data_IF_297296099149
#
_entry.id   IF_297296099149
#
_cell.length_a   1.000
_cell.length_b   1.000
_cell.length_c   1.000
_cell.angle_alpha   90.00
_cell.angle_beta   90.00
_cell.angle_gamma   90.00
#
_symmetry.space_group_name_H-M   'P 1'
#
loop_
_entity.id
_entity.type
_entity.pdbx_description
1 polymer ?
#
# COMPACT_ATOMS: atom_id res chain seq x y z
N UNK A 1 -6.49 -0.55 -2.78
CA UNK A 1 -5.69 -0.09 -1.32
C UNK A 1 -6.72 -0.33 -0.29
N UNK A 2 -6.50 -1.30 0.38
CA UNK A 2 -7.37 -1.19 2.19
C UNK A 2 -5.92 -0.39 3.08
N UNK A 3 -6.47 1.07 3.07
CA UNK A 3 -5.59 1.46 3.64
C UNK A 3 -6.06 1.18 5.18
N UNK A 4 -5.28 0.32 5.36
CA UNK A 4 -5.50 -0.47 6.72
C UNK A 4 -5.10 0.82 8.29
N UNK A 5 -6.03 1.05 9.28
CA UNK A 5 -5.80 1.57 9.93
C UNK A 5 -4.89 1.55 11.08
N UNK A 6 -3.32 2.35 11.25
CA UNK A 6 -2.17 2.03 11.76
C UNK A 6 -3.13 2.00 13.33
N UNK A 7 -3.43 0.25 14.10
CA UNK A 7 -3.62 0.30 15.27
C UNK A 7 -2.42 -0.27 16.40
N UNK A 8 -2.57 0.42 17.32
CA UNK A 8 -1.81 0.21 18.50
C UNK A 8 -2.77 -1.35 19.12
N UNK A 9 -3.77 -1.39 18.68
CA UNK A 9 -4.75 -2.75 19.64
C UNK A 9 -4.15 -4.03 19.12
N UNK A 10 -3.75 -5.05 19.91
CA UNK A 10 -3.63 -6.36 20.31
C UNK A 10 -4.46 -7.27 19.10
N UNK A 11 -4.20 -6.66 17.82
CA UNK A 11 -4.56 -7.73 16.58
C UNK A 11 -4.47 -9.28 16.61
N UNK A 12 -5.14 -10.36 16.41
CA UNK A 12 -4.50 -11.50 15.73
C UNK A 12 -3.74 -11.67 14.86
N UNK A 13 -3.82 -12.73 14.08
CA UNK A 13 -3.10 -13.65 13.45
C UNK A 13 -3.86 -11.87 11.65
N UNK A 14 -2.78 -11.03 11.78
CA UNK A 14 -3.01 -10.29 10.28
C UNK A 14 -3.21 -9.04 9.69
N UNK A 15 -3.40 -8.01 10.89
CA UNK A 15 -3.76 -6.53 10.59
C UNK A 15 -3.01 -5.47 11.66
N UNK A 16 -2.13 -5.97 12.24
CA UNK A 16 -1.58 -4.91 13.48
C UNK A 16 0.00 -4.23 13.15
N UNK A 17 0.69 -3.31 13.95
CA UNK A 17 1.82 -3.12 13.75
C UNK A 17 2.51 -4.16 14.14
N UNK A 18 3.66 -4.91 13.91
CA UNK A 18 4.28 -5.75 13.95
C UNK A 18 4.84 -5.49 15.47
N UNK A 19 5.01 -6.86 16.45
CA UNK A 19 4.88 -6.38 17.96
C UNK A 19 6.23 -5.87 18.45
N UNK A 20 7.61 -6.22 17.52
CA UNK A 20 8.41 -5.48 17.93
C UNK A 20 8.65 -3.75 17.70
N UNK A 21 7.78 -2.98 17.00
CA UNK A 21 7.66 -2.25 16.17
C UNK A 21 6.74 -1.28 16.72
N UNK A 22 5.78 -2.35 17.40
CA UNK A 22 4.48 -1.96 18.60
C UNK A 22 4.96 -1.47 19.87
N UNK A 23 5.77 -2.30 20.31
CA UNK A 23 6.07 -2.06 21.98
C UNK A 23 7.25 -0.63 22.18
N UNK A 24 8.30 -0.83 21.43
CA UNK A 24 8.82 0.80 21.49
C UNK A 24 8.06 2.05 21.53
N UNK A 25 6.97 2.00 20.60
CA UNK A 25 6.03 2.77 20.15
C UNK A 25 5.04 3.02 21.31
N UNK A 26 4.80 1.84 22.20
CA UNK A 26 3.71 2.54 23.06
C UNK A 26 4.40 2.80 23.96
N UNK A 27 5.75 2.28 24.95
CA UNK A 27 6.85 2.78 25.32
C UNK A 27 6.90 4.14 25.35
N UNK A 28 7.16 4.75 24.28
CA UNK A 28 7.62 6.04 24.15
C UNK A 28 6.14 7.13 23.99
N UNK A 29 5.32 6.43 23.81
CA UNK A 29 3.91 7.18 23.91
C UNK A 29 3.51 7.07 25.42
N UNK A 30 3.73 6.08 26.31
CA UNK A 30 3.45 5.92 27.44
C UNK A 30 4.28 7.04 28.89
N UNK A 31 5.70 6.52 28.05
CA UNK A 31 6.59 8.15 28.59
C UNK A 31 6.22 9.49 28.10
N UNK A 32 5.22 10.20 27.42
CA UNK A 32 4.94 11.24 26.96
C UNK A 32 6.31 11.77 25.84
N UNK A 33 7.06 10.73 25.38
CA UNK A 33 7.88 11.41 24.61
C UNK A 33 7.73 10.89 22.79
N UNK A 34 6.38 10.68 22.63
CA UNK A 34 5.81 10.81 21.49
C UNK A 34 4.67 10.79 21.51
N UNK A 35 3.78 11.62 21.01
CA UNK A 35 2.23 12.16 20.58
C UNK A 35 1.54 11.25 19.48
N UNK A 36 0.59 10.44 20.45
CA UNK A 36 -0.20 9.66 19.24
C UNK A 36 -1.46 10.05 18.92
N UNK A 37 -2.07 10.37 17.63
CA UNK A 37 -3.67 11.01 18.22
C UNK A 37 -4.05 10.17 17.22
N UNK A 38 -5.20 9.59 17.45
CA UNK A 38 -5.90 8.26 16.77
C UNK A 38 -7.47 9.04 15.95
N UNK A 39 -7.65 8.75 15.15
CA UNK A 39 -9.24 8.87 14.59
C UNK A 39 -8.64 10.43 13.91
N UNK A 40 -7.49 10.74 13.49
CA UNK A 40 -7.28 12.12 13.13
C UNK A 40 -6.55 12.19 11.88
N UNK A 41 -7.27 13.48 11.10
CA UNK A 41 -7.39 13.92 9.60
C UNK A 41 -6.91 15.29 9.93
N UNK A 42 -5.68 14.99 8.92
CA UNK A 42 -4.91 16.56 8.44
C UNK A 42 -6.35 17.45 7.35
N UNK A 43 -6.49 18.75 7.91
CA UNK A 43 -7.26 19.44 6.94
C UNK A 43 -6.42 20.62 5.87
N UNK A 44 -5.15 21.07 6.57
CA UNK A 44 -4.87 21.98 6.31
C UNK A 44 -2.90 21.83 6.63
N UNK A 45 -2.38 22.65 6.01
CA UNK A 45 -0.68 22.41 6.16
C UNK A 45 -0.57 24.16 5.43
N UNK A 46 0.52 24.63 6.48
CA UNK A 46 1.18 25.43 6.56
C UNK A 46 2.51 25.96 6.81
N UNK A 47 3.46 26.32 6.13
CA UNK A 47 4.41 26.42 6.41
C UNK A 47 5.65 26.29 7.46
N UNK A 48 4.60 26.40 9.23
CA UNK A 48 4.50 25.46 10.36
C UNK A 48 4.08 25.25 11.07
N UNK A 49 3.01 25.07 10.58
CA UNK A 49 1.41 24.12 11.42
C UNK A 49 0.80 23.71 10.35
N UNK A 50 0.10 22.98 10.51
CA UNK A 50 -0.99 22.18 10.29
C UNK A 50 -2.37 22.16 11.15
N UNK A 51 -3.35 22.05 10.39
CA UNK A 51 -4.71 22.07 11.08
C UNK A 51 -5.14 20.62 11.24
N UNK A 52 -5.19 19.80 12.20
CA UNK A 52 -5.49 18.46 12.85
C UNK A 52 -6.92 18.79 13.03
N UNK A 53 -8.44 18.01 12.69
CA UNK A 53 -9.23 17.26 12.92
C UNK A 53 -8.81 16.06 13.67
N UNK A 54 -10.05 16.21 14.97
CA UNK A 54 -10.17 15.21 15.70
C UNK A 54 -11.71 15.00 16.45
N UNK A 55 -12.28 13.93 15.50
CA UNK A 55 -13.65 13.79 15.80
C UNK A 55 -14.27 14.96 15.61
N UNK A 56 -14.27 15.90 14.98
CA UNK A 56 -15.02 17.07 14.30
C UNK A 56 -14.15 17.96 15.61
N UNK A 57 -13.99 17.74 16.19
CA UNK A 57 -12.90 19.24 17.09
C UNK A 57 -11.58 19.44 15.78
N UNK A 58 -11.51 20.88 15.50
CA UNK A 58 -10.01 20.92 15.07
C UNK A 58 -8.74 21.99 16.11
N UNK A 59 -7.92 21.69 15.60
CA UNK A 59 -6.97 22.31 16.21
C UNK A 59 -5.49 22.16 15.38
N UNK A 60 -4.77 23.38 15.49
CA UNK A 60 -3.73 23.63 15.29
C UNK A 60 -2.56 23.53 15.57
N UNK A 61 -1.67 22.78 14.84
CA UNK A 61 -0.64 22.00 15.55
C UNK A 61 0.87 22.61 14.93
N UNK A 62 1.66 23.68 15.51
CA UNK A 62 3.01 23.85 15.46
C UNK A 62 3.59 23.04 14.97
N UNK A 63 4.15 22.84 13.70
CA UNK A 63 5.56 21.54 13.13
C UNK A 63 6.28 22.26 11.70
N UNK A 64 7.71 21.80 12.57
CA UNK A 64 8.73 22.09 11.35
C UNK A 64 9.33 21.55 9.87
N UNK A 65 8.56 20.55 10.51
CA UNK A 65 8.91 19.39 9.01
C UNK A 65 7.36 18.81 9.33
N UNK A 66 6.69 18.01 8.03
CA UNK A 66 5.82 16.61 7.97
C UNK A 66 6.54 15.49 7.15
N UNK A 67 5.87 14.42 7.51
CA UNK A 67 6.42 13.15 7.26
C UNK A 67 5.21 12.77 6.60
N UNK A 68 4.68 12.62 5.68
CA UNK A 68 3.57 12.09 4.64
C UNK A 68 3.89 10.67 4.57
N UNK A 69 3.52 9.48 5.53
CA UNK A 69 4.18 7.87 5.07
C UNK A 69 2.51 7.47 5.20
N UNK A 70 2.05 7.94 4.15
CA UNK A 70 0.64 7.72 3.44
C UNK A 70 0.66 6.14 2.59
N UNK A 71 1.76 5.85 2.33
CA UNK A 71 1.47 4.38 1.14
C UNK A 71 1.60 4.45 0.37
N UNK A 72 2.08 4.07 -0.80
CA UNK A 72 2.15 4.76 -2.05
C UNK A 72 0.95 3.72 -3.07
N UNK A 73 0.89 3.91 -4.21
CA UNK A 73 0.02 3.77 -5.58
C UNK A 73 0.62 3.32 -6.58
N UNK A 74 1.10 1.33 -7.05
CA UNK A 74 1.65 1.44 -8.19
C UNK A 74 1.38 2.90 -9.28
N UNK A 75 2.27 2.62 -10.30
CA UNK A 75 1.95 3.60 -10.92
C UNK A 75 1.25 2.41 -12.04
N UNK A 76 0.59 3.08 -12.88
CA UNK A 76 -0.11 2.07 -14.10
C UNK A 76 -0.40 2.56 -15.40
N UNK A 77 0.11 3.80 -15.38
CA UNK A 77 -0.17 4.75 -16.56
C UNK A 77 0.20 4.27 -17.76
N UNK A 78 1.76 3.47 -17.35
CA UNK A 78 2.27 2.66 -18.39
C UNK A 78 1.43 1.79 -19.23
N UNK A 79 0.42 1.37 -18.15
CA UNK A 79 -0.56 -0.23 -18.52
C UNK A 79 -1.41 0.36 -19.44
N UNK A 80 -2.10 1.15 -19.17
CA UNK A 80 -3.64 2.83 -19.56
C UNK A 80 -3.23 2.51 -20.80
N UNK A 81 -1.88 3.07 -21.19
CA UNK A 81 -1.19 3.42 -22.59
C UNK A 81 -1.38 2.53 -23.58
N UNK A 82 -1.26 1.52 -23.17
CA UNK A 82 -1.22 0.00 -23.78
C UNK A 82 -2.89 -0.87 -23.89
N UNK A 83 -3.70 0.14 -23.46
CA UNK A 83 -5.23 -0.55 -23.75
C UNK A 83 -5.79 -1.58 -22.66
N UNK A 84 -4.55 -1.61 -21.34
CA UNK A 84 -4.71 -2.61 -20.31
C UNK A 84 -6.04 -2.66 -19.51
N UNK A 85 -6.97 -3.47 -19.07
CA UNK A 85 -7.95 -2.70 -18.55
C UNK A 85 -7.31 -2.65 -16.77
N UNK A 86 -7.79 -1.68 -16.19
CA UNK A 86 -7.51 -1.56 -14.88
C UNK A 86 -9.05 -1.93 -14.08
N UNK A 87 -8.50 -2.52 -13.01
CA UNK A 87 -9.55 -2.72 -12.06
C UNK A 87 -10.39 -1.44 -10.94
N UNK A 88 -11.24 -2.15 -10.33
CA UNK A 88 -11.83 -1.31 -9.11
C UNK A 88 -10.61 -1.04 -8.03
N UNK A 89 -9.71 -2.15 -7.71
CA UNK A 89 -8.59 -1.93 -7.15
C UNK A 89 -7.27 -0.94 -7.24
N UNK A 90 -7.69 -0.69 -8.47
CA UNK A 90 -6.28 0.23 -9.06
C UNK A 90 -5.48 -0.64 -9.56
N UNK A 91 -5.48 -2.01 -10.08
CA UNK A 91 -4.24 -3.08 -10.51
C UNK A 91 -5.01 -3.79 -11.91
N UNK A 92 -4.31 -3.56 -12.63
CA UNK A 92 -4.64 -4.61 -14.12
C UNK A 92 -5.44 -5.59 -14.15
N UNK A 93 -6.51 -6.01 -14.75
CA UNK A 93 -7.35 -7.17 -14.89
C UNK A 93 -6.19 -7.86 -15.17
N UNK A 94 -5.95 -9.57 -15.66
CA UNK A 94 -4.93 -10.28 -16.08
C UNK A 94 -5.49 -12.00 -15.50
N UNK A 95 -5.17 -12.85 -16.53
CA UNK A 95 -5.17 -14.41 -16.06
C UNK A 95 -4.64 -14.77 -14.87
N UNK A 96 -5.15 -15.22 -13.76
CA UNK A 96 -4.05 -15.98 -12.30
C UNK A 96 -3.54 -17.04 -12.54
N UNK A 97 -3.44 -17.61 -13.59
CA UNK A 97 -2.52 -18.90 -13.80
C UNK A 97 -1.49 -18.47 -14.96
N UNK A 98 -1.56 -17.77 -15.48
CA UNK A 98 -0.55 -16.92 -16.48
C UNK A 98 0.17 -15.37 -16.50
N UNK A 99 -0.47 -14.89 -15.72
CA UNK A 99 -0.55 -12.95 -15.00
C UNK A 99 0.13 -12.65 -16.85
N UNK A 100 -1.30 -12.89 -17.91
CA UNK A 100 -1.16 -12.42 -18.95
C UNK A 100 -2.40 -11.37 -18.57
N UNK A 101 -2.23 -9.89 -18.88
CA UNK A 101 -3.37 -8.89 -19.25
C UNK A 101 -4.58 -8.74 -20.18
N UNK A 102 -5.50 -8.81 -20.15
CA UNK A 102 -6.15 -8.22 -20.87
C UNK A 102 -6.04 -7.81 -22.90
N UNK A 103 -4.41 -7.69 -22.95
CA UNK A 103 -3.64 -7.39 -23.80
C UNK A 103 -2.97 -8.81 -24.38
N UNK A 104 -3.25 -9.17 -25.45
CA UNK A 104 -1.96 -10.47 -26.01
C UNK A 104 -1.02 -9.60 -25.66
N UNK A 105 -0.28 -11.12 -25.02
CA UNK A 105 1.69 -10.57 -24.66
C UNK A 105 1.94 -9.87 -24.04
N UNK A 106 1.08 -9.05 -23.54
CA UNK A 106 1.65 -8.23 -22.33
C UNK A 106 1.44 -8.71 -20.91
N UNK A 107 2.30 -9.13 -19.76
CA UNK A 107 2.34 -9.87 -18.84
C UNK A 107 2.78 -8.84 -17.61
N UNK A 108 2.33 -8.99 -16.38
CA UNK A 108 2.54 -8.31 -15.27
C UNK A 108 3.16 -9.29 -14.02
N UNK A 109 3.45 -8.49 -13.37
CA UNK A 109 4.26 -8.97 -12.41
C UNK A 109 4.73 -8.10 -10.83
N UNK A 110 5.11 -8.81 -9.75
CA UNK A 110 5.32 -7.78 -8.26
C UNK A 110 4.20 -7.41 -8.00
N UNK A 111 3.97 -6.44 -7.49
CA UNK A 111 3.25 -5.43 -7.12
C UNK A 111 1.87 -5.02 -7.65
N UNK A 112 2.11 -5.06 -9.10
CA UNK A 112 0.89 -4.55 -10.00
C UNK A 112 -0.06 -5.69 -9.73
N UNK A 113 0.24 -6.87 -9.61
CA UNK A 113 -0.12 -8.03 -9.05
C UNK A 113 -1.16 -8.12 -7.79
N UNK A 114 -1.98 -8.65 -7.86
CA UNK A 114 -2.87 -9.18 -6.51
C UNK A 114 -1.78 -10.04 -5.26
N UNK A 115 -0.98 -10.78 -5.71
CA UNK A 115 0.10 -11.00 -4.98
C UNK A 115 1.32 -10.00 -4.13
N UNK A 116 0.64 -9.37 -2.76
CA UNK A 116 1.42 -8.32 -2.51
C UNK A 116 2.68 -9.03 -1.53
N UNK A 117 2.87 -10.29 -0.97
CA UNK A 117 3.80 -10.20 -0.47
C UNK A 117 5.10 -10.82 -1.55
N UNK A 118 6.44 -10.73 -1.05
CA UNK A 118 7.10 -10.96 -1.57
C UNK A 118 7.71 -12.28 -1.95
N UNK A 119 7.23 -13.35 -0.80
CA UNK A 119 7.54 -14.50 -1.40
C UNK A 119 6.52 -15.22 -2.57
N UNK A 120 5.28 -14.52 -2.88
CA UNK A 120 4.79 -14.96 -3.60
C UNK A 120 4.71 -14.51 -5.28
N UNK A 121 5.45 -13.40 -5.26
CA UNK A 121 6.13 -12.34 -6.27
C UNK A 121 7.20 -13.05 -6.55
N UNK A 122 7.78 -13.80 -6.28
CA UNK A 122 9.11 -14.43 -6.80
C UNK A 122 8.87 -15.62 -7.72
N UNK A 123 7.37 -16.45 -7.06
CA UNK A 123 7.18 -17.45 -8.11
C UNK A 123 6.35 -17.70 -9.07
N UNK A 124 6.42 -16.18 -9.26
CA UNK A 124 5.38 -15.01 -10.64
C UNK A 124 6.26 -15.14 -11.68
N UNK A 125 7.65 -15.12 -12.12
CA UNK A 125 8.11 -14.93 -13.28
C UNK A 125 8.58 -16.47 -13.81
N UNK A 126 8.78 -17.09 -12.92
CA UNK A 126 9.07 -18.33 -13.98
C UNK A 126 7.76 -19.13 -14.38
N UNK A 127 6.30 -18.35 -13.43
CA UNK A 127 4.75 -19.27 -14.05
C UNK A 127 4.81 -18.59 -15.59
N UNK A 128 5.35 -17.15 -15.72
CA UNK A 128 5.06 -16.47 -16.83
C UNK A 128 6.12 -17.32 -18.02
N UNK A 129 7.55 -17.08 -17.89
CA UNK A 129 8.02 -18.08 -19.05
C UNK A 129 7.51 -18.99 -18.97
N UNK A 130 7.28 -20.03 -18.54
CA UNK A 130 6.21 -21.46 -18.65
C UNK A 130 5.14 -21.09 -19.51
N UNK A 131 4.53 -19.98 -19.61
CA UNK A 131 3.18 -19.58 -20.36
C UNK A 131 3.70 -19.15 -21.96
N UNK A 132 4.46 -18.32 -21.50
CA UNK A 132 5.75 -17.85 -22.89
C UNK A 132 6.22 -18.90 -23.56
N UNK A 133 6.77 -19.34 -22.90
CA UNK A 133 7.30 -21.07 -23.72
C UNK A 133 6.27 -22.01 -24.31
N UNK A 134 5.23 -22.41 -23.58
CA UNK A 134 4.30 -23.35 -24.60
C UNK A 134 3.82 -22.42 -25.68
N UNK A 135 3.30 -21.08 -25.79
CA UNK A 135 3.22 -20.50 -26.84
C UNK A 135 4.00 -19.71 -28.44
N UNK A 136 5.65 -20.63 -27.93
CA UNK A 136 6.56 -20.27 -28.73
C UNK A 136 6.92 -21.64 -29.28
N UNK A 137 6.64 -22.77 -29.10
CA UNK A 137 6.94 -24.32 -29.40
C UNK A 137 6.09 -24.50 -29.94
N UNK A 138 5.76 -23.92 -31.08
CA UNK A 138 4.28 -24.39 -32.32
C UNK A 138 5.21 -24.18 -33.54
#
# INVERSE_FOLDING_TARGET
>A
MVLRRPSLDKIGQGAGIKPWVREPLESLWQAGKLNIVFDAQIKEIFPFSLILDVKGQTKEIPCDHIFALTGTRPDVNLLKETGAIIGSDGKPEYNKDTYETTIANLFVTGHLTRELHMKNAILLPPQIVKSIAKTLVK
#
